data_IF_733163311759
#
_entry.id   IF_733163311759
#
_cell.length_a   1.000
_cell.length_b   1.000
_cell.length_c   1.000
_cell.angle_alpha   90.00
_cell.angle_beta   90.00
_cell.angle_gamma   90.00
#
_symmetry.space_group_name_H-M   'P 1'
#
loop_
_entity.id
_entity.type
_entity.pdbx_description
1 polymer ?
#
# COMPACT_ATOMS: atom_id res chain seq x y z
N UNK A 1 -14.77 18.19 12.89
CA UNK A 1 -14.26 17.16 13.47
C UNK A 1 -13.45 16.42 12.49
N UNK A 2 -12.38 16.12 13.29
CA UNK A 2 -11.05 15.84 12.82
C UNK A 2 -10.84 14.25 12.87
N UNK A 3 -11.98 13.87 11.85
CA UNK A 3 -12.04 12.02 11.96
C UNK A 3 -10.65 11.47 12.05
N UNK A 4 -9.58 11.20 11.44
CA UNK A 4 -8.25 11.01 11.96
C UNK A 4 -7.78 10.33 12.95
N UNK A 5 -8.07 11.62 14.34
CA UNK A 5 -8.13 11.53 15.52
C UNK A 5 -9.05 10.44 16.64
N UNK A 6 -9.89 9.91 15.99
CA UNK A 6 -10.89 9.39 16.37
C UNK A 6 -11.10 8.08 15.61
N UNK A 7 -10.43 8.00 14.19
CA UNK A 7 -10.80 6.54 13.80
C UNK A 7 -9.58 6.38 13.22
N UNK A 8 -9.36 5.03 13.70
CA UNK A 8 -8.02 4.17 13.58
C UNK A 8 -8.26 2.86 12.81
N UNK A 9 -8.39 2.49 11.50
CA UNK A 9 -8.57 1.33 10.66
C UNK A 9 -7.54 0.17 11.40
N UNK A 10 -8.30 -0.83 11.66
CA UNK A 10 -7.75 -1.84 11.94
C UNK A 10 -7.31 -3.19 10.80
N UNK A 11 -6.08 -3.60 10.59
CA UNK A 11 -5.61 -4.37 9.56
C UNK A 11 -5.53 -6.04 10.11
N UNK A 12 -5.48 -6.77 9.57
CA UNK A 12 -5.16 -8.36 9.79
C UNK A 12 -3.72 -8.65 10.39
N UNK A 13 -3.17 -7.54 10.61
CA UNK A 13 -1.51 -8.02 10.91
C UNK A 13 -1.27 -6.52 11.94
N UNK A 14 -1.78 -6.00 12.72
CA UNK A 14 -1.69 -4.62 13.73
C UNK A 14 -0.88 -4.43 14.00
N UNK A 15 -0.11 -5.39 14.71
CA UNK A 15 1.61 -5.14 15.18
C UNK A 15 3.00 -5.29 14.33
N UNK A 16 2.53 -6.17 13.10
CA UNK A 16 3.73 -6.54 12.33
C UNK A 16 4.27 -4.87 12.21
N UNK A 17 5.85 -5.90 12.36
CA UNK A 17 7.23 -4.97 12.53
C UNK A 17 8.36 -5.88 12.04
N UNK A 18 8.72 -5.59 10.87
CA UNK A 18 10.04 -6.89 10.94
C UNK A 18 10.63 -5.79 9.72
N UNK A 19 12.00 -6.02 8.96
CA UNK A 19 12.73 -5.50 8.28
C UNK A 19 11.91 -5.79 6.70
N UNK A 20 10.69 -6.75 6.82
CA UNK A 20 10.14 -6.76 5.40
C UNK A 20 8.60 -5.62 5.20
N UNK A 21 8.47 -5.51 6.62
CA UNK A 21 7.35 -4.59 6.93
C UNK A 21 7.42 -3.74 8.29
N UNK A 22 7.36 -2.44 7.91
CA UNK A 22 7.24 -1.30 8.87
C UNK A 22 6.10 0.27 8.30
N UNK A 23 5.27 0.19 9.26
CA UNK A 23 4.67 1.55 9.70
C UNK A 23 4.94 2.46 9.77
N UNK A 24 5.08 3.86 9.37
CA UNK A 24 5.40 5.34 9.49
C UNK A 24 4.70 6.12 9.78
N UNK A 25 4.70 6.92 10.72
CA UNK A 25 3.82 8.23 10.68
C UNK A 25 4.24 8.94 10.08
N UNK A 26 2.95 9.57 9.41
CA UNK A 26 3.15 10.89 8.83
C UNK A 26 3.43 12.25 9.45
N UNK A 27 3.62 13.32 9.13
CA UNK A 27 4.01 14.53 9.26
C UNK A 27 2.38 15.25 9.69
N UNK A 28 2.84 16.14 10.49
CA UNK A 28 1.68 16.71 11.15
C UNK A 28 0.41 17.29 9.56
N UNK A 29 1.06 17.47 8.73
CA UNK A 29 0.12 18.37 7.60
C UNK A 29 -0.48 17.03 6.83
N UNK A 30 -0.19 15.88 6.96
CA UNK A 30 -0.53 14.86 5.79
C UNK A 30 -1.71 13.55 7.08
N UNK A 31 -1.43 13.79 8.40
CA UNK A 31 -2.24 13.12 9.29
C UNK A 31 -3.60 12.90 9.12
N UNK A 32 -4.47 14.10 8.20
CA UNK A 32 -5.66 14.56 8.32
C UNK A 32 -6.06 13.38 7.00
N UNK A 33 -5.13 13.41 6.17
CA UNK A 33 -5.06 12.37 5.01
C UNK A 33 -4.58 10.94 4.92
N UNK A 34 -3.57 10.84 5.18
CA UNK A 34 -2.48 9.54 5.32
C UNK A 34 -2.87 9.25 7.11
N UNK A 35 -3.10 7.77 7.06
CA UNK A 35 -3.34 6.84 8.11
C UNK A 35 -1.62 6.73 8.31
N UNK A 36 -1.05 6.22 7.23
CA UNK A 36 0.51 5.45 7.74
C UNK A 36 1.60 5.30 6.03
N UNK A 37 2.35 5.55 6.44
CA UNK A 37 3.46 5.10 5.21
C UNK A 37 3.63 3.56 5.85
N UNK A 38 4.10 2.78 5.36
CA UNK A 38 4.52 1.42 5.03
C UNK A 38 5.45 0.99 3.94
N UNK A 39 5.81 -0.21 4.34
CA UNK A 39 6.88 -0.94 3.84
C UNK A 39 7.95 -1.22 4.04
N UNK A 40 9.19 -1.55 3.38
CA UNK A 40 10.59 -2.55 3.71
C UNK A 40 11.58 -1.33 4.22
N UNK A 41 12.54 -1.88 5.25
CA UNK A 41 12.74 -0.68 5.86
C UNK A 41 14.42 -0.66 5.10
N UNK A 42 15.17 -1.32 4.34
CA UNK A 42 15.60 -1.19 3.33
C UNK A 42 15.10 -2.31 1.62
N UNK A 43 16.07 -1.67 1.12
CA UNK A 43 15.96 -3.43 0.09
C UNK A 43 16.74 -4.78 0.78
N UNK A 44 15.40 -5.64 0.26
CA UNK A 44 15.21 -6.64 0.50
C UNK A 44 15.65 -7.86 -0.33
N UNK A 45 16.87 -8.54 -0.20
CA UNK A 45 17.16 -9.89 -1.03
C UNK A 45 16.32 -10.97 -1.15
N UNK A 46 15.23 -11.24 -1.89
CA UNK A 46 14.40 -12.02 -2.10
C UNK A 46 15.03 -13.18 -2.53
N UNK A 47 15.27 -14.05 -1.73
CA UNK A 47 15.68 -15.74 -2.38
C UNK A 47 14.76 -16.40 -3.59
N UNK A 48 15.14 -17.35 -4.25
CA UNK A 48 14.19 -18.05 -5.12
C UNK A 48 13.65 -18.72 -4.31
N UNK A 49 12.09 -19.38 -3.90
CA UNK A 49 11.21 -19.73 -3.31
C UNK A 49 10.41 -20.45 -4.13
N UNK A 50 9.95 -21.84 -4.47
CA UNK A 50 8.41 -22.02 -4.24
C UNK A 50 7.36 -22.53 -3.34
N UNK A 51 7.58 -21.71 -2.15
CA UNK A 51 6.99 -22.08 -0.75
C UNK A 51 6.41 -20.45 -0.71
N UNK A 52 4.61 -20.38 -1.29
CA UNK A 52 4.05 -19.47 -0.97
C UNK A 52 3.82 -19.25 0.27
N UNK A 53 4.09 -18.09 0.33
CA UNK A 53 3.95 -17.21 1.29
C UNK A 53 2.49 -16.49 1.48
N UNK A 54 1.49 -16.81 2.43
CA UNK A 54 0.02 -16.18 2.21
C UNK A 54 -0.04 -15.06 3.30
N UNK A 55 -0.26 -13.64 2.76
CA UNK A 55 -0.75 -12.96 3.57
C UNK A 55 -2.64 -12.59 3.91
N UNK A 56 -3.13 -12.31 4.47
CA UNK A 56 -4.51 -11.74 4.74
C UNK A 56 -4.67 -10.22 4.75
N UNK A 57 -6.00 -9.77 3.81
CA UNK A 57 -6.46 -8.84 3.86
C UNK A 57 -7.73 -8.85 4.18
N UNK A 58 -8.05 -8.29 5.31
CA UNK A 58 -9.46 -7.53 5.87
C UNK A 58 -9.98 -6.50 5.24
N UNK A 59 -11.05 -6.09 4.99
CA UNK A 59 -11.79 -4.94 4.86
C UNK A 59 -11.39 -3.71 5.88
N UNK A 60 -10.81 -2.80 5.80
CA UNK A 60 -10.06 -1.81 6.57
C UNK A 60 -10.44 -0.37 5.85
N UNK A 61 -11.39 -0.07 5.44
CA UNK A 61 -11.52 0.86 4.86
C UNK A 61 -10.13 2.09 4.38
N UNK A 62 -9.02 1.14 4.07
CA UNK A 62 -7.91 2.06 3.70
C UNK A 62 -8.06 1.81 2.03
N UNK A 63 -6.85 2.92 1.27
CA UNK A 63 -6.54 2.45 -0.02
C UNK A 63 -5.55 2.89 0.59
N UNK A 64 -4.43 2.27 -0.67
CA UNK A 64 -3.31 2.21 -0.54
C UNK A 64 -2.26 2.39 -1.90
N UNK A 65 -1.39 3.32 -2.27
CA UNK A 65 -1.06 3.43 -3.55
C UNK A 65 0.49 3.07 -3.54
N UNK A 66 0.74 1.58 -3.80
CA UNK A 66 1.78 0.70 -3.57
C UNK A 66 2.98 0.71 -4.61
N UNK A 67 4.35 0.90 -4.38
CA UNK A 67 5.16 1.18 -4.80
C UNK A 67 6.37 0.38 -4.83
N UNK A 68 6.57 -0.85 -5.81
CA UNK A 68 7.61 -1.86 -5.88
C UNK A 68 8.89 -1.37 -6.76
N UNK A 69 10.01 -0.96 -6.17
CA UNK A 69 10.87 -1.13 -7.17
C UNK A 69 11.97 -2.47 -6.87
N UNK A 70 11.86 -2.78 -7.76
CA UNK A 70 13.17 -4.14 -8.40
C UNK A 70 14.42 -3.39 -9.31
N UNK A 71 15.30 -3.48 -7.76
CA UNK A 71 16.75 -3.01 -7.74
C UNK A 71 17.40 -3.89 -9.12
N UNK A 72 16.98 -5.46 -9.00
CA UNK A 72 17.63 -6.41 -10.10
C UNK A 72 17.17 -6.24 -11.48
N UNK A 73 16.26 -6.07 -12.29
CA UNK A 73 15.43 -5.69 -13.20
C UNK A 73 15.32 -3.95 -13.44
N UNK A 74 15.53 -3.01 -12.69
CA UNK A 74 15.92 -2.07 -12.70
C UNK A 74 14.23 -1.36 -13.22
N UNK A 75 13.43 -1.85 -12.76
CA UNK A 75 11.66 -1.74 -13.28
C UNK A 75 11.45 -1.13 -11.23
N UNK A 76 10.31 0.17 -11.67
CA UNK A 76 9.23 0.53 -10.47
C UNK A 76 8.20 0.18 -11.52
N UNK A 77 7.27 -1.04 -10.27
CA UNK A 77 5.67 -1.42 -10.42
C UNK A 77 4.96 -0.23 -9.87
N UNK A 78 3.92 0.39 -10.03
CA UNK A 78 3.52 1.05 -8.92
C UNK A 78 1.91 0.20 -8.93
N UNK A 79 0.89 0.52 -7.87
CA UNK A 79 -0.07 -0.04 -8.22
C UNK A 79 -1.34 0.65 -7.03
N UNK A 80 -2.06 1.22 -7.09
CA UNK A 80 -3.71 1.39 -6.52
C UNK A 80 -4.44 0.43 -5.84
N UNK A 81 -4.86 0.60 -4.73
CA UNK A 81 -5.76 -0.70 -4.13
C UNK A 81 -6.58 0.27 -3.87
N UNK A 82 -8.36 -0.10 -4.19
CA UNK A 82 -9.33 0.65 -3.26
C UNK A 82 -9.72 -0.28 -2.50
N UNK A 83 -11.07 0.39 -1.69
CA UNK A 83 -11.31 -0.12 -0.54
C UNK A 83 -12.16 -1.50 -0.88
N UNK A 84 -11.65 -2.32 -0.02
CA UNK A 84 -12.22 -3.49 -0.06
C UNK A 84 -13.01 -4.01 0.88
N UNK A 85 -14.43 -4.52 0.19
CA UNK A 85 -15.52 -5.15 0.96
C UNK A 85 -15.60 -6.62 1.32
N UNK A 86 -14.26 -7.16 1.20
CA UNK A 86 -14.00 -9.01 1.36
C UNK A 86 -12.71 -8.71 1.95
N UNK A 87 -12.65 -9.69 2.45
CA UNK A 87 -11.57 -10.52 3.13
C UNK A 87 -10.79 -11.45 1.56
N UNK A 88 -9.39 -11.22 1.39
CA UNK A 88 -8.75 -11.80 0.41
C UNK A 88 -7.34 -12.15 0.90
N UNK A 89 -6.98 -13.38 0.48
CA UNK A 89 -5.50 -13.94 0.79
C UNK A 89 -4.67 -13.72 0.03
N UNK A 90 -3.30 -12.54 0.23
CA UNK A 90 -2.22 -12.57 -0.45
C UNK A 90 -1.20 -13.14 -0.87
N UNK A 91 -0.51 -13.75 -2.19
CA UNK A 91 0.06 -14.78 -2.15
C UNK A 91 1.46 -14.69 -2.70
N UNK A 92 2.29 -14.51 -2.06
CA UNK A 92 3.94 -14.05 -2.59
C UNK A 92 4.65 -15.26 -2.70
N UNK A 93 5.28 -15.50 -3.90
CA UNK A 93 6.85 -16.26 -3.94
C UNK A 93 7.65 -15.68 -5.53
N UNK A 94 8.79 -16.05 -4.91
CA UNK A 94 9.96 -15.41 -5.87
C UNK A 94 9.83 -16.30 -6.88
N UNK A 95 10.09 -16.34 -7.59
CA UNK A 95 10.45 -17.22 -9.07
C UNK A 95 11.98 -17.03 -9.67
N UNK A 96 12.63 -16.39 -9.13
CA UNK A 96 13.90 -16.05 -9.51
C UNK A 96 14.45 -15.20 -8.29
N UNK A 97 15.95 -14.99 -7.47
CA UNK A 97 16.35 -13.92 -6.69
C UNK A 97 16.35 -12.41 -7.03
N UNK A 98 15.93 -11.83 -6.34
CA UNK A 98 15.42 -10.47 -7.03
C UNK A 98 15.37 -10.00 -5.02
N UNK A 99 16.49 -8.02 -5.64
CA UNK A 99 16.46 -7.50 -4.64
C UNK A 99 15.35 -5.99 -5.09
N UNK A 100 14.52 -6.40 -3.94
CA UNK A 100 12.97 -6.03 -4.07
C UNK A 100 13.63 -4.28 -2.57
N UNK A 101 12.49 -3.32 -3.03
CA UNK A 101 11.95 -2.50 -2.16
C UNK A 101 10.79 -1.80 -2.68
N UNK A 102 9.74 -2.22 -0.62
CA UNK A 102 8.46 -1.73 -0.98
C UNK A 102 8.19 -0.91 -0.45
N UNK A 103 7.50 0.73 -0.67
CA UNK A 103 6.91 1.27 0.10
C UNK A 103 5.39 2.16 -0.27
N UNK A 104 5.05 2.55 0.29
CA UNK A 104 3.11 2.64 0.32
C UNK A 104 2.78 3.65 1.08
N UNK A 105 1.47 4.40 0.70
CA UNK A 105 0.92 5.46 0.86
C UNK A 105 -0.43 4.94 1.51
N UNK A 106 -0.79 4.90 3.11
CA UNK A 106 -1.76 4.41 3.16
C UNK A 106 -3.12 5.61 3.18
N UNK A 107 -3.57 6.10 2.58
CA UNK A 107 -4.84 7.01 2.58
C UNK A 107 -6.14 6.27 3.83
N UNK A 108 -6.87 7.08 4.56
CA UNK A 108 -8.43 6.97 4.66
C UNK A 108 -9.03 6.56 3.60
N UNK A 109 -9.89 6.39 3.24
CA UNK A 109 -11.33 6.02 2.56
C UNK A 109 -11.62 7.56 1.77
N UNK A 110 -11.91 7.92 2.59
CA UNK A 110 -12.70 9.32 2.37
C UNK A 110 -11.19 10.69 1.94
N UNK A 111 -10.05 10.28 2.09
CA UNK A 111 -9.18 11.63 1.67
C UNK A 111 -8.85 11.20 0.30
N UNK A 112 -8.32 9.77 -0.06
CA UNK A 112 -8.11 9.65 -1.08
C UNK A 112 -8.56 10.60 -2.53
N UNK A 113 -10.03 10.65 -2.55
CA UNK A 113 -10.54 11.58 -3.56
C UNK A 113 -9.76 13.08 -4.11
N UNK A 114 -9.08 13.81 -2.93
CA UNK A 114 -8.19 15.09 -2.28
C UNK A 114 -6.33 14.60 -3.78
N UNK A 115 -6.21 13.88 -3.65
CA UNK A 115 -5.47 13.47 -4.44
C UNK A 115 -5.65 12.90 -5.67
N UNK A 116 -6.53 12.44 -6.24
CA UNK A 116 -6.86 11.91 -7.18
C UNK A 116 -7.25 12.63 -8.55
N UNK A 117 -6.98 12.89 -9.82
CA UNK A 117 -8.12 13.57 -11.00
C UNK A 117 -9.35 13.63 -11.16
N UNK A 118 -9.75 12.27 -10.32
CA UNK A 118 -10.87 11.36 -11.31
C UNK A 118 -11.92 11.32 -9.86
N UNK A 119 -13.18 11.03 -9.63
CA UNK A 119 -13.83 10.47 -8.94
C UNK A 119 -13.46 9.07 -8.35
N UNK A 120 -13.54 8.51 -7.14
CA UNK A 120 -13.19 7.38 -6.55
C UNK A 120 -14.03 6.46 -7.01
N UNK A 121 -14.81 6.51 -7.84
CA UNK A 121 -16.35 5.94 -8.12
C UNK A 121 -15.48 4.61 -8.81
N UNK A 122 -16.27 2.76 -8.53
CA UNK A 122 -16.13 2.03 -9.23
C UNK A 122 -14.38 1.67 -8.96
N UNK A 123 -13.91 1.81 -7.49
CA UNK A 123 -12.54 1.23 -6.80
C UNK A 123 -12.72 0.45 -6.22
N UNK A 124 -14.54 -0.43 -6.09
CA UNK A 124 -14.07 -1.14 -4.44
C UNK A 124 -13.71 -2.53 -5.46
N UNK A 125 -13.29 -3.22 -4.59
CA UNK A 125 -12.41 -4.28 -4.68
C UNK A 125 -10.99 -4.23 -5.75
N UNK A 126 -10.76 -3.15 -6.65
CA UNK A 126 -10.20 -2.76 -7.37
C UNK A 126 -8.77 -2.63 -6.79
N UNK A 127 -8.01 -3.27 -8.12
CA UNK A 127 -6.18 -2.97 -7.89
C UNK A 127 -5.90 -2.76 -9.56
N UNK A 128 -5.10 -1.83 -9.68
CA UNK A 128 -4.79 -1.40 -11.27
C UNK A 128 -3.87 -0.64 -11.36
N UNK A 129 -2.71 -0.57 -12.18
CA UNK A 129 -1.81 0.84 -11.98
C UNK A 129 -2.08 2.04 -11.97
N UNK A 130 -1.01 3.17 -11.42
CA UNK A 130 -1.60 4.12 -10.59
C UNK A 130 -1.42 5.04 -11.22
N UNK A 131 -1.16 4.81 -12.61
CA UNK A 131 -1.44 5.85 -13.59
C UNK A 131 -2.90 5.89 -14.07
N UNK A 132 -3.86 5.41 -14.06
CA UNK A 132 -4.56 5.22 -14.71
C UNK A 132 -5.82 6.67 -13.95
N UNK A 133 -6.02 6.72 -12.25
CA UNK A 133 -6.12 8.11 -11.93
C UNK A 133 -5.45 8.97 -11.17
N UNK A 134 -3.86 9.09 -11.38
CA UNK A 134 -2.77 9.77 -10.52
C UNK A 134 -1.91 10.43 -11.80
N UNK A 135 -2.19 10.89 -13.22
CA UNK A 135 -1.28 10.82 -13.57
C UNK A 135 -0.16 12.11 -13.37
N UNK A 136 -0.80 13.52 -12.67
CA UNK A 136 0.02 14.25 -12.65
C UNK A 136 0.76 14.82 -11.35
N UNK A 137 0.07 14.51 -10.34
CA UNK A 137 0.33 14.24 -8.61
C UNK A 137 1.14 14.25 -7.65
N UNK A 138 1.56 12.40 -8.59
CA UNK A 138 2.40 11.64 -7.73
C UNK A 138 4.11 12.53 -7.74
N UNK A 139 4.37 13.79 -6.66
CA UNK A 139 5.36 14.18 -6.72
C UNK A 139 5.42 14.29 -5.05
N UNK A 140 5.74 13.08 -4.32
CA UNK A 140 6.38 13.39 -2.53
C UNK A 140 7.69 13.52 -2.91
#
# INVERSE_FOLDING_TARGET
MKLHKIYNPIIATPFACSDNYKEFIPCDALKPYIRCFWGTKKPVNQEKTYIKTNGIVIPDTCMDIIFHIDFTNNRIHNSFCGINDRTFSTTNYNDTEQTMFSFAIRFYAWSVPVFSEEKMCDTRNAHFDVGYHFLKNIIL
#
